data_IF_289684568015
#
_entry.id   IF_289684568015
#
_cell.length_a   1.000
_cell.length_b   1.000
_cell.length_c   1.000
_cell.angle_alpha   90.00
_cell.angle_beta   90.00
_cell.angle_gamma   90.00
#
_symmetry.space_group_name_H-M   'P 1'
#
loop_
_entity.id
_entity.type
_entity.pdbx_description
1 polymer ?
#
# COMPACT_ATOMS: atom_id res chain seq x y z
N UNK A 1 16.65 -3.98 -12.37
CA UNK A 1 15.20 -3.76 -12.55
C UNK A 1 15.27 -4.50 -11.41
N UNK A 2 16.11 -5.46 -10.75
CA UNK A 2 15.88 -6.09 -9.28
C UNK A 2 15.74 -4.72 -8.46
N UNK A 3 16.26 -4.14 -7.92
CA UNK A 3 16.53 -2.36 -7.77
C UNK A 3 15.39 -1.89 -7.42
N UNK A 4 14.14 -1.74 -8.42
CA UNK A 4 13.26 -1.01 -8.69
C UNK A 4 12.39 -1.90 -8.31
N UNK A 5 12.30 -3.20 -8.50
CA UNK A 5 11.47 -4.56 -7.56
C UNK A 5 11.60 -4.53 -6.16
N UNK A 6 12.81 -4.15 -5.78
CA UNK A 6 12.91 -4.36 -4.31
C UNK A 6 12.37 -3.24 -3.81
N UNK A 7 12.87 -2.09 -4.00
CA UNK A 7 12.00 -0.98 -3.71
C UNK A 7 10.07 -0.83 -3.56
N UNK A 8 9.52 -1.00 -4.56
CA UNK A 8 8.34 -1.45 -4.62
C UNK A 8 8.26 -2.29 -3.76
N UNK A 9 8.79 -3.55 -3.40
CA UNK A 9 8.44 -4.16 -1.90
C UNK A 9 8.59 -3.81 -0.90
N UNK A 10 9.49 -2.70 -0.72
CA UNK A 10 9.09 -2.06 0.61
C UNK A 10 8.46 -1.11 0.86
N UNK A 11 7.82 -0.48 -0.29
CA UNK A 11 6.74 0.35 -0.25
C UNK A 11 5.52 -0.11 0.37
N UNK A 12 5.24 -1.37 -0.94
CA UNK A 12 4.36 -2.56 0.16
C UNK A 12 4.10 -2.79 1.51
N UNK A 13 5.51 -3.00 2.10
CA UNK A 13 5.63 -3.36 3.61
C UNK A 13 5.56 -2.15 4.16
N UNK A 14 5.72 -0.74 4.04
CA UNK A 14 5.15 0.23 4.24
C UNK A 14 3.69 0.80 4.35
N UNK A 15 3.16 0.38 3.05
CA UNK A 15 1.51 -0.09 3.15
C UNK A 15 0.96 -0.28 4.08
N UNK A 16 1.42 -1.79 3.99
CA UNK A 16 0.67 -2.86 5.03
C UNK A 16 1.22 -2.10 6.46
N UNK A 17 2.08 -1.34 6.94
CA UNK A 17 2.21 -1.22 8.39
C UNK A 17 1.56 0.30 8.32
N UNK A 18 1.45 0.70 7.91
CA UNK A 18 0.39 1.83 8.08
C UNK A 18 -1.50 1.31 7.77
N UNK A 19 -1.64 0.29 7.09
CA UNK A 19 -2.74 -0.04 7.32
C UNK A 19 -3.16 -1.01 8.80
N UNK A 20 -1.52 -1.39 9.36
CA UNK A 20 -1.78 -2.05 10.30
C UNK A 20 -2.37 -0.88 11.66
N UNK A 21 -1.42 -0.03 11.19
CA UNK A 21 -1.09 1.22 12.14
C UNK A 21 -3.39 1.79 12.20
N UNK A 22 -3.64 1.94 11.17
CA UNK A 22 -4.94 2.12 10.90
C UNK A 22 -6.16 1.94 11.85
N UNK A 23 -5.77 0.60 11.33
CA UNK A 23 -6.92 -0.76 12.05
C UNK A 23 -6.53 -0.61 13.49
N UNK A 24 -5.48 -0.68 14.27
CA UNK A 24 -5.20 -0.58 15.59
C UNK A 24 -6.11 0.84 15.93
N UNK A 25 -5.80 1.89 15.56
CA UNK A 25 -6.19 3.13 15.84
C UNK A 25 -7.83 3.19 15.78
N UNK A 26 -8.30 2.46 14.17
CA UNK A 26 -9.87 2.32 14.85
C UNK A 26 -10.57 1.53 15.37
N UNK A 27 -10.15 0.41 16.12
CA UNK A 27 -10.22 -0.19 17.28
C UNK A 27 -10.30 0.85 18.64
N UNK A 28 -9.36 1.55 18.81
CA UNK A 28 -9.01 2.13 20.14
C UNK A 28 -10.16 3.25 20.13
N UNK A 29 -10.08 3.91 18.88
CA UNK A 29 -11.17 5.20 18.79
C UNK A 29 -12.50 4.60 18.97
N UNK A 30 -13.14 3.16 18.39
CA UNK A 30 -14.35 2.69 18.90
C UNK A 30 -14.42 2.40 20.42
N UNK A 31 -13.78 1.40 20.47
CA UNK A 31 -13.37 1.62 22.51
C UNK A 31 -13.78 2.64 23.47
N UNK A 32 -12.93 3.37 22.95
CA UNK A 32 -12.83 4.73 23.86
C UNK A 32 -14.31 5.69 23.71
N UNK A 33 -15.02 4.89 22.48
CA UNK A 33 -16.34 5.94 21.83
C UNK A 33 -15.55 7.39 21.35
N UNK A 34 -14.44 7.87 21.39
CA UNK A 34 -13.25 8.49 20.75
C UNK A 34 -13.66 9.06 19.44
N UNK A 35 -14.91 10.16 19.42
CA UNK A 35 -14.98 10.41 17.29
C UNK A 35 -14.36 11.19 17.30
N UNK A 36 -13.47 12.40 17.83
CA UNK A 36 -11.87 12.96 17.09
C UNK A 36 -11.00 11.93 16.88
N UNK A 37 -11.12 10.83 17.75
CA UNK A 37 -9.49 9.72 17.29
C UNK A 37 -10.56 9.44 15.89
N UNK A 38 -11.44 8.78 15.96
CA UNK A 38 -12.25 8.44 14.49
C UNK A 38 -12.07 8.92 13.25
N UNK A 39 -12.29 10.37 13.12
CA UNK A 39 -11.89 11.48 12.48
C UNK A 39 -10.35 11.43 11.93
N UNK A 40 -9.84 11.67 12.93
CA UNK A 40 -8.47 11.34 12.63
C UNK A 40 -8.12 10.07 12.02
N UNK A 41 -8.26 8.99 11.88
CA UNK A 41 -8.16 7.71 11.36
C UNK A 41 -8.62 8.06 9.83
N UNK A 42 -10.08 8.33 10.01
CA UNK A 42 -10.99 8.73 8.25
C UNK A 42 -9.86 9.68 6.95
N UNK A 43 -9.30 10.78 8.12
CA UNK A 43 -8.28 11.88 7.47
C UNK A 43 -7.06 10.73 6.90
N UNK A 44 -6.54 9.99 7.99
CA UNK A 44 -5.25 9.52 7.74
C UNK A 44 -5.34 7.91 6.61
N UNK A 45 -6.60 7.92 6.18
CA UNK A 45 -6.94 6.62 5.11
C UNK A 45 -6.62 7.66 3.82
N UNK A 46 -6.87 9.00 3.66
CA UNK A 46 -6.19 9.37 2.17
C UNK A 46 -4.77 9.03 1.92
N UNK A 47 -3.50 9.17 3.00
CA UNK A 47 -2.64 9.20 3.41
C UNK A 47 -1.89 7.45 2.47
N UNK A 48 -2.65 6.40 3.17
CA UNK A 48 -2.71 4.87 2.72
C UNK A 48 -3.21 5.10 1.54
N UNK A 49 -4.10 5.22 0.89
CA UNK A 49 -4.88 5.30 -0.58
C UNK A 49 -4.01 6.07 -1.65
N UNK A 50 -2.78 7.21 -0.80
CA UNK A 50 -2.02 8.01 -2.05
C UNK A 50 -0.45 7.12 -1.99
N UNK A 51 -0.62 6.33 -0.90
CA UNK A 51 0.59 5.18 -0.81
C UNK A 51 0.11 4.35 -2.02
N UNK A 52 -0.59 3.54 -1.59
CA UNK A 52 -1.64 2.09 -2.64
C UNK A 52 -1.14 2.70 -4.28
N UNK A 53 -1.66 4.17 -4.62
CA UNK A 53 -2.20 4.86 -5.65
C UNK A 53 -0.34 4.97 -7.32
N UNK A 54 0.64 4.92 -5.51
CA UNK A 54 1.86 5.49 -6.07
C UNK A 54 2.79 4.05 -6.34
N UNK A 55 2.42 3.32 -5.85
CA UNK A 55 2.97 1.82 -5.88
C UNK A 55 2.41 1.30 -7.37
N UNK A 56 0.78 1.26 -7.01
CA UNK A 56 0.32 1.40 -8.90
C UNK A 56 0.80 2.00 -10.34
N UNK A 57 1.20 2.77 -9.96
CA UNK A 57 1.60 4.05 -10.98
C UNK A 57 2.91 3.50 -11.32
N UNK A 58 3.80 2.82 -10.33
CA UNK A 58 5.07 2.97 -10.24
C UNK A 58 5.41 1.29 -11.04
N UNK A 59 4.55 0.52 -10.59
CA UNK A 59 4.25 -0.97 -10.87
C UNK A 59 4.03 -1.06 -12.50
N UNK A 60 2.67 -0.09 -12.78
CA UNK A 60 2.62 0.22 -14.59
C UNK A 60 3.59 0.09 -14.92
N UNK A 61 4.19 1.60 -14.62
CA UNK A 61 5.29 2.19 -15.44
C UNK A 61 6.47 1.11 -15.52
N UNK A 62 6.67 0.17 -14.54
CA UNK A 62 7.81 -0.48 -14.58
C UNK A 62 7.30 -1.44 -15.89
N UNK A 63 6.11 -2.00 -15.42
CA UNK A 63 5.94 -2.94 -16.48
C UNK A 63 5.96 -2.39 -18.41
N UNK A 64 5.36 -1.21 -18.26
CA UNK A 64 5.15 -0.49 -19.60
C UNK A 64 6.68 0.00 -20.32
N UNK A 65 7.88 0.13 -19.37
CA UNK A 65 9.10 0.71 -19.91
C UNK A 65 10.15 -0.44 -19.87
N UNK A 66 9.55 -1.81 -18.94
CA UNK A 66 11.05 -2.60 -19.17
C UNK A 66 10.54 -4.17 -19.61
N UNK A 67 9.07 -4.42 -20.01
CA UNK A 67 8.55 -5.61 -20.40
C UNK A 67 9.40 -6.63 -19.79
N UNK A 68 8.90 -6.69 -18.45
CA UNK A 68 9.33 -7.77 -17.73
C UNK A 68 9.21 -9.41 -18.11
N UNK A 69 10.03 -10.50 -17.92
CA UNK A 69 9.34 -11.87 -18.37
C UNK A 69 8.95 -12.49 -17.18
N UNK A 70 8.48 -13.47 -17.73
CA UNK A 70 7.42 -14.32 -16.66
C UNK A 70 7.82 -14.37 -15.28
N UNK A 71 9.16 -14.43 -14.51
CA UNK A 71 9.34 -14.57 -13.42
C UNK A 71 9.22 -13.19 -12.99
N UNK A 72 9.31 -12.36 -13.41
CA UNK A 72 9.63 -10.46 -12.51
C UNK A 72 8.02 -9.93 -13.14
N UNK A 73 7.41 -10.02 -13.95
CA UNK A 73 5.99 -9.95 -14.54
C UNK A 73 5.14 -10.69 -13.24
N UNK A 74 5.11 -11.88 -13.11
CA UNK A 74 4.41 -12.64 -12.01
C UNK A 74 4.81 -11.79 -10.39
N UNK A 75 5.56 -11.69 -10.02
CA UNK A 75 5.92 -10.71 -9.17
C UNK A 75 5.72 -9.14 -9.38
N UNK A 76 5.70 -8.71 -10.37
CA UNK A 76 4.60 -7.11 -10.44
C UNK A 76 2.85 -7.02 -10.72
N UNK A 77 2.99 -8.20 -10.50
CA UNK A 77 1.14 -8.64 -10.37
C UNK A 77 1.40 -8.77 -8.95
N UNK A 78 1.79 -9.53 -8.00
CA UNK A 78 1.44 -9.88 -6.88
C UNK A 78 1.38 -8.43 -6.33
N UNK A 79 2.21 -7.44 -6.33
CA UNK A 79 2.92 -6.29 -5.72
C UNK A 79 1.55 -5.66 -5.92
N UNK A 80 0.55 -5.48 -7.51
CA UNK A 80 -0.72 -5.14 -7.33
C UNK A 80 -1.45 -5.75 -6.68
N UNK A 81 -1.91 -6.52 -7.13
CA UNK A 81 -2.74 -7.57 -6.15
C UNK A 81 -3.01 -7.24 -4.12
N UNK A 82 -1.43 -7.15 -3.88
CA UNK A 82 -1.43 -7.19 -2.67
C UNK A 82 -1.82 -5.73 -2.41
N UNK A 83 -1.41 -4.64 -3.15
CA UNK A 83 -2.15 -3.14 -2.91
C UNK A 83 -3.17 -3.39 -3.02
N UNK A 84 -3.74 -3.71 -3.83
CA UNK A 84 -5.12 -3.28 -4.18
C UNK A 84 -6.03 -3.78 -3.11
N UNK A 85 -5.68 -4.93 -2.83
CA UNK A 85 -6.12 -5.53 -1.49
C UNK A 85 -6.40 -4.77 0.36
N UNK A 86 -5.12 -3.91 0.21
CA UNK A 86 -4.18 -3.00 1.20
C UNK A 86 -5.56 -1.98 1.18
#
# INVERSE_FOLDING_TARGET
MDIKIKELLDDVIMLGSMVEQMTLDAIQALKKYDLPAARRTYKYDEKVNKMRFQIEERTMTLIATQAPVARDMRLLASIMEIATEL
#
